data_IF_426748713171
#
_entry.id   IF_426748713171
#
_cell.length_a   1.000
_cell.length_b   1.000
_cell.length_c   1.000
_cell.angle_alpha   90.00
_cell.angle_beta   90.00
_cell.angle_gamma   90.00
#
_symmetry.space_group_name_H-M   'P 1'
#
loop_
_entity.id
_entity.type
_entity.pdbx_description
1 polymer ?
#
# COMPACT_ATOMS: atom_id res chain seq x y z
N UNK A 1 -4.01 -18.58 2.16
CA UNK A 1 -4.27 -17.10 1.81
C UNK A 1 -5.46 -16.46 2.12
N UNK A 2 -5.77 -15.90 2.79
CA UNK A 2 -7.21 -14.67 2.92
C UNK A 2 -7.35 -13.54 1.64
N UNK A 3 -8.32 -13.37 1.28
CA UNK A 3 -8.15 -12.75 0.06
C UNK A 3 -9.69 -11.56 0.89
N UNK A 4 -9.04 -10.50 0.77
CA UNK A 4 -9.80 -9.14 1.35
C UNK A 4 -10.22 -8.09 0.01
N UNK A 5 -11.14 -7.33 -0.26
CA UNK A 5 -11.52 -6.20 -0.87
C UNK A 5 -11.98 -5.66 0.20
N UNK A 6 -11.63 -4.14 0.21
CA UNK A 6 -11.39 -2.88 0.86
C UNK A 6 -12.61 -2.11 0.20
N UNK A 7 -13.95 -2.16 0.78
CA UNK A 7 -14.93 -1.28 -0.44
C UNK A 7 -16.13 -0.85 0.66
N UNK A 8 -15.86 1.00 0.30
CA UNK A 8 -17.14 1.33 0.89
C UNK A 8 -18.80 1.24 0.61
N UNK A 9 -19.61 1.08 1.67
CA UNK A 9 -20.89 0.46 1.63
C UNK A 9 -21.30 1.37 0.47
N UNK A 10 -20.98 2.56 0.31
CA UNK A 10 -21.88 3.10 -0.57
C UNK A 10 -21.95 3.28 -2.13
N UNK A 11 -20.55 2.87 -2.18
CA UNK A 11 -20.13 2.32 -3.49
C UNK A 11 -20.27 0.98 -4.04
N UNK A 12 -21.38 0.40 -4.27
CA UNK A 12 -21.67 -1.04 -4.92
C UNK A 12 -21.42 -1.12 -6.32
N UNK A 13 -21.38 0.11 -7.31
CA UNK A 13 -20.80 -0.27 -8.72
C UNK A 13 -19.48 -1.13 -8.41
N UNK A 14 -18.64 0.43 -8.02
CA UNK A 14 -16.90 -0.41 -7.40
C UNK A 14 -16.99 -1.94 -7.11
N UNK A 15 -18.10 -2.08 -5.96
CA UNK A 15 -18.28 -4.05 -5.54
C UNK A 15 -18.67 -4.32 -6.70
N UNK A 16 -19.26 -3.88 -7.30
CA UNK A 16 -20.23 -5.59 -8.91
C UNK A 16 -18.80 -4.95 -9.83
N UNK A 17 -18.09 -4.20 -10.05
CA UNK A 17 -17.14 -4.51 -11.01
C UNK A 17 -16.03 -5.11 -10.77
N UNK A 18 -15.65 -5.37 -9.21
CA UNK A 18 -14.50 -5.94 -8.47
C UNK A 18 -15.20 -7.37 -8.36
N UNK A 19 -16.18 -7.92 -7.91
CA UNK A 19 -16.92 -9.45 -8.44
C UNK A 19 -16.66 -10.11 -9.54
N UNK A 20 -16.64 -9.11 -10.21
CA UNK A 20 -16.75 -9.69 -11.94
C UNK A 20 -15.18 -10.00 -12.36
N UNK A 21 -14.66 -9.11 -12.19
CA UNK A 21 -13.26 -9.34 -12.21
C UNK A 21 -12.49 -10.38 -10.93
N UNK A 22 -13.15 -10.58 -10.01
CA UNK A 22 -12.42 -12.05 -9.02
C UNK A 22 -12.81 -13.02 -9.87
N UNK A 23 -14.24 -13.29 -10.04
CA UNK A 23 -14.70 -13.99 -10.73
C UNK A 23 -14.20 -14.50 -12.16
N UNK A 24 -14.02 -13.68 -12.79
CA UNK A 24 -13.11 -13.76 -13.96
C UNK A 24 -12.01 -14.94 -13.87
N UNK A 25 -11.41 -14.42 -13.01
CA UNK A 25 -10.00 -14.96 -13.04
C UNK A 25 -9.98 -16.13 -12.02
N UNK A 26 -11.41 -16.51 -11.09
CA UNK A 26 -11.45 -17.50 -10.70
C UNK A 26 -10.73 -17.28 -8.67
N UNK A 27 -10.71 -16.49 -8.15
CA UNK A 27 -10.16 -15.72 -6.97
C UNK A 27 -11.73 -15.28 -6.36
N UNK A 28 -11.25 -16.03 -4.91
CA UNK A 28 -11.66 -16.02 -4.02
C UNK A 28 -11.83 -14.79 -2.89
N UNK A 29 -12.87 -13.93 -2.50
CA UNK A 29 -11.91 -13.09 -1.80
C UNK A 29 -13.40 -12.32 -1.13
N UNK A 30 -13.17 -12.00 -0.04
CA UNK A 30 -14.39 -11.51 1.20
C UNK A 30 -14.13 -9.97 0.64
N UNK A 31 -15.35 -9.40 1.18
CA UNK A 31 -15.38 -7.99 1.01
C UNK A 31 -15.37 -7.69 2.54
N UNK A 32 -14.46 -6.22 2.58
CA UNK A 32 -14.62 -5.98 3.89
C UNK A 32 -15.14 -4.46 4.02
N UNK A 33 -16.06 -4.49 4.80
CA UNK A 33 -16.70 -2.78 5.01
C UNK A 33 -15.95 -2.05 5.47
N UNK A 34 -15.23 -0.50 4.30
CA UNK A 34 -14.42 0.51 4.77
C UNK A 34 -15.25 1.47 5.81
N UNK A 35 -14.00 1.98 6.13
CA UNK A 35 -14.56 3.12 6.84
C UNK A 35 -14.79 4.00 6.15
N UNK A 36 -16.00 5.25 6.28
CA UNK A 36 -16.28 6.06 5.81
C UNK A 36 -15.94 7.66 6.28
N UNK A 37 -14.98 8.24 5.94
CA UNK A 37 -14.66 9.58 6.70
C UNK A 37 -15.65 10.07 6.44
N UNK A 38 -16.85 10.02 6.11
CA UNK A 38 -17.74 11.27 6.30
C UNK A 38 -18.87 10.69 7.33
N UNK A 39 -18.97 9.82 8.04
CA UNK A 39 -19.77 9.03 8.62
C UNK A 39 -18.63 9.35 10.15
N UNK A 40 -17.54 9.37 10.20
CA UNK A 40 -16.81 9.60 11.38
C UNK A 40 -17.33 11.37 12.04
N UNK A 41 -16.56 11.15 12.98
CA UNK A 41 -16.89 12.74 13.92
C UNK A 41 -15.91 13.42 13.73
N UNK A 42 -15.42 14.46 13.86
CA UNK A 42 -14.18 15.27 13.85
C UNK A 42 -13.36 14.92 14.69
N UNK A 43 -14.02 14.77 15.79
CA UNK A 43 -13.16 14.14 17.16
C UNK A 43 -12.57 12.86 17.32
N UNK A 44 -13.08 12.08 16.64
CA UNK A 44 -13.23 10.34 16.31
C UNK A 44 -11.61 10.31 15.44
N UNK A 45 -12.00 11.14 14.70
CA UNK A 45 -10.39 11.25 13.51
C UNK A 45 -9.34 11.85 14.70
N UNK A 46 -9.65 12.97 14.86
CA UNK A 46 -8.48 13.58 15.72
C UNK A 46 -7.70 12.09 17.05
N UNK A 47 -9.03 11.97 17.45
CA UNK A 47 -8.50 10.57 18.10
C UNK A 47 -7.66 9.49 17.74
N UNK A 48 -7.34 9.50 16.42
CA UNK A 48 -6.53 8.36 16.11
C UNK A 48 -5.07 8.75 15.41
N UNK A 49 -4.72 10.03 15.24
CA UNK A 49 -4.17 11.39 15.18
C UNK A 49 -3.08 11.66 15.96
N UNK A 50 -2.01 11.54 15.85
CA UNK A 50 -1.28 12.18 16.52
C UNK A 50 -1.41 13.89 17.09
N UNK A 51 -1.57 14.32 18.38
CA UNK A 51 -2.14 16.16 18.95
C UNK A 51 -1.37 16.75 18.28
N UNK A 52 -1.45 17.79 17.52
CA UNK A 52 -0.89 18.89 16.65
C UNK A 52 0.68 19.79 17.50
N UNK A 53 0.30 19.44 19.10
CA UNK A 53 1.04 20.30 19.69
C UNK A 53 2.32 19.19 20.01
N UNK A 54 2.63 18.09 19.51
CA UNK A 54 3.71 17.05 19.37
C UNK A 54 4.44 17.00 18.50
N UNK A 55 5.45 18.04 18.02
CA UNK A 55 6.10 18.23 17.01
C UNK A 55 7.17 17.14 16.98
N UNK A 56 7.55 16.76 17.88
CA UNK A 56 8.58 14.72 18.07
C UNK A 56 7.98 13.72 17.44
N UNK A 57 6.70 14.07 17.12
CA UNK A 57 5.56 12.80 16.47
C UNK A 57 4.80 12.98 15.51
N UNK A 58 5.39 13.94 14.64
CA UNK A 58 4.46 14.57 13.58
C UNK A 58 5.77 13.95 12.67
N UNK A 59 5.64 12.53 11.77
CA UNK A 59 6.45 12.03 11.00
C UNK A 59 5.98 12.79 9.49
N UNK A 60 4.49 12.79 9.56
CA UNK A 60 4.23 13.03 7.98
C UNK A 60 4.33 14.64 7.66
N UNK A 61 4.77 15.53 6.97
CA UNK A 61 4.82 17.03 6.87
C UNK A 61 3.71 17.70 6.60
N UNK A 62 2.26 17.16 6.59
CA UNK A 62 1.45 17.71 6.87
C UNK A 62 0.28 17.12 7.62
N UNK A 63 -0.49 17.62 8.23
CA UNK A 63 -1.97 16.87 8.42
C UNK A 63 -2.58 15.92 8.02
N UNK A 64 -3.03 15.12 8.11
CA UNK A 64 -3.41 13.73 7.14
C UNK A 64 -5.41 14.40 7.11
N UNK A 65 -5.95 14.33 5.80
CA UNK A 65 -7.22 13.81 5.76
C UNK A 65 -7.64 12.91 6.67
N UNK A 66 -8.95 13.44 6.50
CA UNK A 66 -9.75 12.14 7.06
C UNK A 66 -9.92 10.89 6.16
N UNK A 67 -10.33 11.33 4.66
CA UNK A 67 -10.14 9.88 4.01
C UNK A 67 -8.54 9.54 4.01
N UNK A 68 -7.65 9.89 4.72
CA UNK A 68 -6.76 9.00 4.76
C UNK A 68 -6.39 8.34 6.16
N UNK A 69 -7.48 8.81 7.09
CA UNK A 69 -7.45 8.24 8.17
C UNK A 69 -8.36 7.40 8.24
N UNK A 70 -9.37 7.34 7.09
CA UNK A 70 -10.45 6.22 7.13
C UNK A 70 -9.71 5.30 6.53
N UNK A 71 -9.39 5.53 5.15
CA UNK A 71 -8.31 4.17 4.64
C UNK A 71 -7.64 3.79 5.20
N UNK A 72 -6.92 4.46 5.93
CA UNK A 72 -5.97 3.31 7.34
C UNK A 72 -6.29 2.62 7.89
N UNK A 73 -7.67 2.95 8.85
CA UNK A 73 -8.55 1.79 9.22
C UNK A 73 -9.16 1.21 8.54
N UNK A 74 -9.62 1.16 7.53
CA UNK A 74 -10.07 0.06 7.13
C UNK A 74 -8.72 -0.88 6.29
N UNK A 75 -7.46 -0.62 6.14
CA UNK A 75 -6.56 -1.71 6.14
C UNK A 75 -6.30 -2.21 7.16
N UNK A 76 -6.05 -1.47 8.70
CA UNK A 76 -6.14 -2.48 9.90
C UNK A 76 -7.63 -3.08 10.19
N UNK A 77 -8.54 -2.95 9.94
CA UNK A 77 -9.50 -4.12 9.96
C UNK A 77 -8.81 -5.48 9.28
N UNK A 78 -8.32 -5.39 7.56
CA UNK A 78 -8.05 -6.06 7.10
C UNK A 78 -6.97 -7.30 8.14
N UNK A 79 -6.32 -6.19 8.73
CA UNK A 79 -4.91 -6.80 9.19
C UNK A 79 -5.44 -7.47 10.57
N UNK A 80 -6.49 -6.75 11.21
CA UNK A 80 -7.09 -7.64 12.30
C UNK A 80 -7.11 -8.69 12.01
N UNK A 81 -8.28 -8.59 10.94
CA UNK A 81 -9.16 -10.00 10.68
C UNK A 81 -8.30 -11.15 9.78
N UNK A 82 -7.01 -10.92 9.47
CA UNK A 82 -5.91 -11.83 8.62
C UNK A 82 -5.49 -12.17 10.31
N UNK A 83 -4.81 -11.67 10.97
CA UNK A 83 -4.49 -12.36 12.73
C UNK A 83 -5.40 -12.95 13.24
N UNK A 84 -6.59 -12.68 13.35
CA UNK A 84 -7.62 -13.44 13.77
C UNK A 84 -8.18 -14.93 13.08
N UNK A 85 -8.26 -14.58 11.73
CA UNK A 85 -8.28 -15.69 10.90
C UNK A 85 -6.99 -17.36 11.32
N UNK A 86 -6.12 -16.56 11.95
CA UNK A 86 -4.60 -17.54 11.92
C UNK A 86 -4.55 -18.17 10.09
N UNK A 87 -4.70 -17.40 8.89
CA UNK A 87 -4.15 -17.47 7.84
C UNK A 87 -3.00 -16.91 7.73
N UNK A 88 -1.43 -17.83 7.00
CA UNK A 88 -0.16 -16.69 7.35
C UNK A 88 -0.46 -15.64 6.41
N UNK A 89 -0.96 -15.32 5.02
CA UNK A 89 -1.11 -14.43 3.95
C UNK A 89 -2.61 -13.97 3.90
N UNK A 90 -2.55 -12.62 3.91
CA UNK A 90 -3.53 -11.85 3.95
C UNK A 90 -3.02 -11.29 2.39
N UNK A 91 -4.55 -11.02 1.09
CA UNK A 91 -4.12 -10.44 0.00
C UNK A 91 -5.22 -9.47 -0.20
N UNK A 92 -4.89 -8.06 0.06
CA UNK A 92 -5.77 -7.23 0.35
C UNK A 92 -5.42 -6.55 -1.07
N UNK A 93 -7.07 -5.92 -1.32
CA UNK A 93 -7.58 -5.02 -2.72
C UNK A 93 -7.87 -3.76 -2.16
N UNK A 94 -7.90 -2.82 -2.79
CA UNK A 94 -8.59 -1.77 -2.72
C UNK A 94 -10.00 -2.09 -3.97
N UNK A 95 -10.86 -1.11 -4.09
CA UNK A 95 -12.04 -1.39 -4.97
C UNK A 95 -12.05 -0.30 -5.71
N UNK A 96 -10.77 -0.15 -6.53
CA UNK A 96 -10.73 0.49 -7.64
C UNK A 96 -9.71 0.20 -8.54
N UNK A 97 -9.70 -0.82 -8.46
CA UNK A 97 -7.97 -1.71 -9.12
C UNK A 97 -8.75 -2.38 -10.67
N UNK A 98 -8.07 -2.52 -11.70
CA UNK A 98 -8.21 -3.74 -12.42
C UNK A 98 -6.91 -4.94 -12.13
N UNK A 99 -7.49 -5.97 -12.00
CA UNK A 99 -6.49 -7.22 -12.66
C UNK A 99 -5.89 -7.61 -13.37
N UNK A 100 -4.98 -8.23 -13.40
CA UNK A 100 -4.41 -9.24 -14.98
C UNK A 100 -4.83 -10.26 -13.93
N UNK A 101 -5.49 -10.73 -15.66
CA UNK A 101 -6.40 -12.26 -15.40
C UNK A 101 -5.10 -13.51 -15.41
N UNK A 102 -3.47 -12.82 -14.70
CA UNK A 102 -2.58 -13.73 -14.77
C UNK A 102 -2.15 -13.87 -13.19
N UNK A 103 -3.05 -12.65 -12.25
CA UNK A 103 -3.08 -12.91 -11.28
C UNK A 103 -3.51 -14.12 -10.41
N UNK A 104 -4.57 -15.15 -10.75
CA UNK A 104 -4.64 -16.74 -9.96
C UNK A 104 -3.43 -16.68 -9.57
N UNK A 105 -2.17 -16.57 -10.93
CA UNK A 105 -1.19 -18.04 -10.52
C UNK A 105 -0.77 -17.29 -8.94
N UNK A 106 -0.49 -16.33 -8.95
CA UNK A 106 0.12 -15.86 -7.66
C UNK A 106 -0.64 -16.09 -6.42
N UNK A 107 -2.06 -16.31 -6.67
CA UNK A 107 -3.24 -16.66 -5.39
C UNK A 107 -3.27 -18.32 -5.33
N UNK A 108 -2.91 -18.83 -6.40
CA UNK A 108 -2.87 -20.12 -6.10
C UNK A 108 -2.01 -21.37 -5.29
N UNK A 109 -0.69 -20.49 -5.06
CA UNK A 109 0.41 -21.00 -4.19
C UNK A 109 1.09 -19.51 -3.39
N UNK A 110 1.99 -20.49 -2.65
CA UNK A 110 2.58 -19.66 -1.89
C UNK A 110 4.50 -20.11 -2.28
N UNK A 111 4.36 -21.33 -2.78
CA UNK A 111 6.08 -21.43 -3.33
C UNK A 111 6.72 -20.50 -3.88
N UNK A 112 6.48 -19.77 -4.46
CA UNK A 112 6.89 -18.39 -5.21
C UNK A 112 7.55 -17.30 -4.45
N UNK A 113 6.97 -17.51 -3.27
CA UNK A 113 6.79 -16.40 -2.10
C UNK A 113 8.58 -16.54 -1.37
N UNK A 114 9.45 -15.52 -1.62
CA UNK A 114 10.59 -15.70 -0.67
C UNK A 114 10.65 -15.51 0.69
N UNK A 115 11.33 -16.92 1.67
CA UNK A 115 11.22 -17.17 2.86
C UNK A 115 11.14 -15.81 3.88
N UNK A 116 11.78 -14.68 3.28
CA UNK A 116 12.18 -13.20 4.12
C UNK A 116 11.11 -12.66 3.69
N UNK A 117 10.14 -12.63 2.60
CA UNK A 117 9.24 -11.85 2.46
C UNK A 117 8.09 -11.51 2.97
N UNK A 118 8.02 -10.72 3.93
CA UNK A 118 6.48 -10.27 4.61
C UNK A 118 5.39 -9.41 4.34
N UNK A 119 5.83 -8.50 2.80
CA UNK A 119 5.04 -7.48 2.03
C UNK A 119 5.77 -8.20 1.37
N UNK A 120 4.54 -7.91 -0.14
CA UNK A 120 4.63 -7.87 -1.27
C UNK A 120 3.65 -6.93 -2.20
N UNK A 121 3.81 -5.82 -2.99
CA UNK A 121 3.12 -5.42 -3.87
C UNK A 121 3.11 -5.82 -4.83
N UNK A 122 1.71 -5.39 -5.53
CA UNK A 122 1.47 -5.85 -7.21
C UNK A 122 1.42 -5.20 -8.22
N UNK A 123 1.14 -3.75 -7.64
CA UNK A 123 0.30 -2.89 -8.41
C UNK A 123 1.42 -1.58 -9.09
N UNK A 124 0.75 -1.17 -10.10
CA UNK A 124 1.07 0.32 -10.49
C UNK A 124 0.26 1.33 -11.05
N UNK A 125 0.20 2.61 -10.38
CA UNK A 125 -0.17 3.45 -10.46
C UNK A 125 -0.42 4.62 -12.04
N UNK A 126 0.81 3.88 -12.97
CA UNK A 126 1.01 4.84 -14.53
C UNK A 126 1.68 3.03 -15.20
N UNK A 127 1.35 3.83 -16.70
CA UNK A 127 1.83 3.05 -17.48
C UNK A 127 3.14 2.34 -17.54
N UNK A 128 3.98 3.24 -16.80
CA UNK A 128 5.15 2.55 -16.23
C UNK A 128 5.32 3.37 -14.72
N UNK A 129 6.62 2.72 -14.67
CA UNK A 129 7.24 3.95 -13.19
C UNK A 129 8.96 3.13 -13.07
N UNK A 130 9.82 4.25 -12.72
CA UNK A 130 11.41 3.89 -12.79
C UNK A 130 11.32 3.91 -11.22
N UNK A 131 12.01 2.71 -10.83
CA UNK A 131 12.83 2.51 -9.46
C UNK A 131 13.86 1.72 -9.39
N UNK A 132 14.41 2.53 -8.38
CA UNK A 132 15.87 2.00 -7.55
C UNK A 132 15.43 0.82 -6.39
N UNK A 133 16.14 -0.43 -6.97
CA UNK A 133 16.13 -1.52 -6.04
C UNK A 133 17.30 -1.60 -5.51
N UNK A 134 17.35 -2.29 -4.57
CA UNK A 134 18.70 -2.98 -3.92
C UNK A 134 18.72 -4.59 -3.66
N UNK A 135 17.88 -5.27 -4.02
CA UNK A 135 17.92 -6.78 -4.13
C UNK A 135 16.70 -6.95 -4.95
N UNK A 136 17.05 -7.92 -5.61
CA UNK A 136 16.32 -8.79 -6.89
C UNK A 136 16.19 -10.11 -6.94
N UNK A 137 15.19 -10.73 -7.15
CA UNK A 137 15.05 -12.46 -6.90
C UNK A 137 14.05 -12.73 -8.33
N UNK A 138 14.26 -13.40 -9.19
CA UNK A 138 13.28 -13.95 -10.20
C UNK A 138 13.07 -15.18 -9.96
N UNK A 139 11.37 -15.25 -10.10
CA UNK A 139 10.93 -16.25 -10.17
C UNK A 139 10.11 -16.94 -11.52
N UNK A 140 9.83 -17.94 -11.67
CA UNK A 140 9.16 -18.18 -12.33
C UNK A 140 7.81 -18.99 -12.32
N UNK A 141 6.93 -18.18 -12.64
CA UNK A 141 5.14 -18.95 -12.67
C UNK A 141 4.47 -18.92 -14.41
N UNK A 142 4.36 -20.58 -13.71
CA UNK A 142 3.57 -20.50 -15.01
C UNK A 142 4.11 -20.30 -16.56
N UNK A 143 5.61 -20.44 -16.44
CA UNK A 143 6.09 -20.43 -17.76
C UNK A 143 7.13 -18.82 -17.53
N UNK A 144 6.17 -18.08 -17.05
CA UNK A 144 6.82 -16.70 -17.72
C UNK A 144 7.59 -16.53 -16.28
N UNK A 145 8.44 -15.34 -16.94
CA UNK A 145 9.42 -14.66 -15.64
C UNK A 145 9.05 -13.09 -14.77
N UNK A 146 8.96 -13.60 -13.34
CA UNK A 146 8.57 -12.25 -12.68
C UNK A 146 9.85 -11.90 -12.12
N UNK A 147 9.81 -10.86 -11.64
CA UNK A 147 10.94 -9.84 -10.74
C UNK A 147 10.25 -9.43 -9.21
N UNK A 148 11.17 -9.90 -7.90
CA UNK A 148 10.67 -9.47 -6.78
C UNK A 148 11.99 -8.42 -6.93
N UNK A 149 11.44 -7.35 -6.46
CA UNK A 149 12.14 -6.04 -6.20
C UNK A 149 12.64 -5.24 -4.72
N UNK A 150 13.38 -5.38 -4.00
CA UNK A 150 13.30 -4.38 -3.14
C UNK A 150 13.17 -3.14 -3.18
N UNK A 151 12.57 -1.93 -3.05
CA UNK A 151 12.09 -1.12 -3.84
C UNK A 151 13.24 0.33 -2.78
N UNK A 152 13.53 0.93 -2.87
CA UNK A 152 14.09 2.58 -2.49
C UNK A 152 13.85 3.39 -2.50
N UNK A 153 12.53 3.42 -3.21
CA UNK A 153 12.23 5.29 -3.57
C UNK A 153 11.07 5.28 -2.64
N UNK A 154 11.13 6.45 -1.72
CA UNK A 154 10.43 6.57 -0.71
C UNK A 154 9.16 7.38 -0.81
N UNK A 155 8.47 7.05 -2.18
CA UNK A 155 7.12 7.25 -2.08
C UNK A 155 6.51 6.19 -3.59
N UNK A 156 5.72 5.17 -2.54
CA UNK A 156 5.51 4.01 -3.50
C UNK A 156 3.99 5.26 -3.63
N UNK A 157 3.26 5.10 -4.55
CA UNK A 157 1.57 5.38 -4.71
C UNK A 157 0.74 4.41 -4.45
N UNK A 158 -0.41 4.81 -3.37
CA UNK A 158 -1.09 3.33 -3.62
C UNK A 158 -0.86 2.05 -2.78
N UNK A 159 -1.92 1.79 -1.79
CA UNK A 159 -1.51 0.66 -0.99
C UNK A 159 -2.84 -0.08 -1.29
N UNK A 160 -3.06 -0.27 -2.65
CA UNK A 160 -4.55 -0.73 -3.83
C UNK A 160 -4.25 -2.48 -3.58
N UNK A 161 -3.27 -3.12 -3.77
CA UNK A 161 -2.95 -4.25 -4.04
C UNK A 161 -1.28 -4.83 -3.25
N UNK A 162 -1.78 -5.22 -2.38
CA UNK A 162 -0.55 -6.20 -1.50
C UNK A 162 -1.04 -7.29 -0.58
N UNK A 163 -0.11 -8.34 -0.78
CA UNK A 163 0.02 -9.78 0.27
C UNK A 163 1.04 -8.85 1.37
N UNK A 164 0.41 -9.38 2.64
CA UNK A 164 1.13 -9.36 3.78
C UNK A 164 1.03 -10.89 4.79
N UNK A 165 2.50 -10.87 5.27
CA UNK A 165 2.42 -11.75 6.63
C UNK A 165 1.63 -12.04 7.47
N UNK A 166 0.91 -12.85 8.16
CA UNK A 166 0.18 -12.57 9.80
C UNK A 166 1.05 -12.07 10.84
N UNK A 167 2.05 -12.32 11.06
CA UNK A 167 3.09 -11.55 11.68
C UNK A 167 3.52 -10.11 11.09
N UNK A 168 3.30 -9.66 9.80
CA UNK A 168 3.71 -8.31 9.85
C UNK A 168 2.42 -7.55 9.56
N UNK A 169 1.38 -7.88 9.89
CA UNK A 169 -0.11 -7.53 10.17
C UNK A 169 -0.05 -7.37 11.63
N UNK A 170 0.36 -8.52 12.26
CA UNK A 170 0.51 -7.87 13.86
C UNK A 170 1.22 -6.69 13.97
N UNK A 171 2.42 -6.67 13.50
CA UNK A 171 3.63 -5.19 13.59
C UNK A 171 2.79 -4.27 13.21
N UNK A 172 2.11 -4.24 12.27
CA UNK A 172 1.52 -3.18 11.66
C UNK A 172 0.62 -2.82 12.61
N UNK A 173 -0.33 -3.08 13.17
CA UNK A 173 -1.26 -2.79 13.95
C UNK A 173 -0.69 -2.52 15.30
N UNK A 174 -0.04 -3.21 15.87
CA UNK A 174 1.04 -2.35 16.94
C UNK A 174 1.35 -0.99 16.96
N UNK A 175 2.28 -0.50 15.65
CA UNK A 175 2.99 0.42 15.08
C UNK A 175 1.84 1.35 14.13
N UNK A 176 0.49 1.03 14.37
CA UNK A 176 -0.42 2.28 14.07
C UNK A 176 -1.54 2.28 14.44
N UNK A 177 -0.94 2.27 16.36
CA UNK A 177 -1.89 2.69 17.35
C UNK A 177 -1.90 3.79 17.53
N UNK A 178 -1.33 4.83 16.87
CA UNK A 178 -1.42 6.10 16.32
C UNK A 178 -1.20 6.58 14.92
N UNK A 179 -2.08 6.75 14.12
CA UNK A 179 -1.51 6.72 12.91
C UNK A 179 -0.46 8.52 12.34
N UNK A 180 0.36 8.05 11.89
CA UNK A 180 1.48 9.32 11.45
C UNK A 180 1.64 9.77 10.00
N UNK A 181 1.15 8.68 9.22
CA UNK A 181 1.19 8.56 7.68
C UNK A 181 -0.47 8.28 6.80
N UNK A 182 -0.08 8.56 5.50
CA UNK A 182 -1.11 7.16 4.88
C UNK A 182 -0.56 6.28 4.69
N UNK A 183 -1.56 5.36 4.74
CA UNK A 183 -1.54 3.79 4.83
C UNK A 183 -0.25 3.36 3.37
N UNK A 184 -0.33 3.99 2.71
CA UNK A 184 1.01 3.35 1.59
C UNK A 184 1.87 3.89 2.64
N UNK A 185 2.29 5.48 2.43
CA UNK A 185 3.86 5.52 3.19
C UNK A 185 4.13 4.99 4.29
N UNK A 186 3.58 4.00 5.10
CA UNK A 186 3.52 3.50 6.60
C UNK A 186 4.11 1.77 5.73
N UNK A 187 3.32 1.76 5.01
CA UNK A 187 3.58 0.40 4.62
C UNK A 187 4.83 0.23 3.67
N UNK A 188 5.35 1.50 2.56
CA UNK A 188 6.16 0.95 1.34
C UNK A 188 6.97 2.02 1.92
N UNK A 189 7.09 2.97 2.48
CA UNK A 189 8.43 3.78 2.54
C UNK A 189 9.15 2.83 3.17
N UNK A 190 10.59 3.73 2.70
CA UNK A 190 11.77 2.95 3.39
C UNK A 190 11.90 4.06 4.95
N UNK A 191 11.25 4.86 5.19
CA UNK A 191 11.45 5.90 6.40
C UNK A 191 10.23 5.46 6.92
N UNK A 192 9.46 4.69 6.93
CA UNK A 192 8.80 4.06 7.90
C UNK A 192 9.16 3.31 8.89
N UNK A 193 8.76 3.21 9.89
CA UNK A 193 8.95 2.25 11.10
C UNK A 193 8.67 0.98 10.82
N UNK A 194 7.70 1.04 10.10
CA UNK A 194 7.36 -0.88 9.72
C UNK A 194 8.10 -1.06 8.80
N UNK A 195 8.37 -0.64 7.79
CA UNK A 195 9.22 -1.18 6.14
C UNK A 195 10.79 -1.43 6.98
N UNK A 196 11.42 -0.42 8.26
CA UNK A 196 12.51 -0.88 8.58
C UNK A 196 12.33 -2.47 9.11
N UNK A 197 11.67 -2.65 9.74
CA UNK A 197 11.20 -4.04 10.48
C UNK A 197 10.04 -5.21 9.67
N UNK A 198 9.98 -4.99 8.63
CA UNK A 198 9.42 -6.39 7.49
C UNK A 198 10.85 -6.08 6.21
N UNK A 199 10.65 -7.15 5.23
CA UNK A 199 11.01 -7.21 4.42
C UNK A 199 9.74 -7.46 3.07
N UNK A 200 9.92 -5.94 2.70
CA UNK A 200 9.44 -5.64 1.32
C UNK A 200 9.49 -5.63 0.11
N UNK A 201 8.55 -6.06 -0.57
CA UNK A 201 9.43 -6.31 -2.21
C UNK A 201 7.66 -6.31 -2.94
N UNK A 202 7.97 -5.28 -4.21
CA UNK A 202 7.63 -5.34 -5.59
C UNK A 202 7.86 -6.27 -6.60
N UNK A 203 6.66 -6.81 -6.77
CA UNK A 203 6.51 -7.92 -8.03
C UNK A 203 6.87 -7.02 -9.63
N UNK A 204 7.45 -7.58 -10.50
CA UNK A 204 7.37 -7.07 -11.84
C UNK A 204 7.75 -7.94 -12.71
N UNK A 205 6.55 -8.15 -13.71
CA UNK A 205 5.99 -6.71 -14.13
C UNK A 205 4.84 -6.59 -13.21
N UNK A 206 3.96 -5.53 -13.32
CA UNK A 206 3.16 -5.28 -12.41
C UNK A 206 1.71 -6.06 -12.38
N UNK A 207 0.71 -6.54 -12.07
CA UNK A 207 0.18 -7.34 -12.21
C UNK A 207 -1.17 -6.55 -11.82
N UNK A 208 -1.39 -5.27 -11.18
CA UNK A 208 -2.60 -4.95 -10.70
C UNK A 208 -2.48 -3.10 -11.16
N UNK A 209 -3.47 -2.72 -11.62
CA UNK A 209 -3.50 -1.19 -11.87
C UNK A 209 -4.58 -0.27 -11.52
N UNK A 210 -4.24 0.64 -11.73
CA UNK A 210 -5.52 1.41 -10.50
C UNK A 210 -5.56 2.85 -11.88
N UNK A 211 -7.03 2.62 -12.19
CA UNK A 211 -7.80 3.75 -12.72
C UNK A 211 -7.60 5.18 -12.30
N UNK A 212 -6.68 5.92 -12.62
CA UNK A 212 -7.15 7.02 -12.16
C UNK A 212 -7.20 7.76 -13.10
N UNK A 213 -7.44 7.86 -14.25
CA UNK A 213 -8.33 8.53 -15.27
C UNK A 213 -9.80 8.44 -15.08
N UNK A 214 -10.57 7.36 -14.46
CA UNK A 214 -11.50 7.09 -14.48
C UNK A 214 -12.17 6.87 -13.24
N UNK A 215 -11.78 7.02 -12.27
CA UNK A 215 -12.19 6.72 -11.08
C UNK A 215 -11.99 7.93 -9.81
N UNK A 216 -13.23 8.90 -9.73
CA UNK A 216 -12.51 9.86 -8.96
C UNK A 216 -12.15 9.15 -7.87
N UNK A 217 -11.08 9.54 -7.66
CA UNK A 217 -10.36 9.74 -5.85
C UNK A 217 -11.15 9.60 -4.85
N UNK A 218 -11.44 9.26 -3.79
CA UNK A 218 -12.69 9.31 -2.46
C UNK A 218 -11.95 10.20 -1.53
N UNK A 219 -10.44 10.28 -2.12
CA UNK A 219 -9.24 10.92 -1.02
C UNK A 219 -9.09 12.24 -1.47
N UNK A 220 -9.37 12.63 -2.62
CA UNK A 220 -8.94 14.29 -3.21
C UNK A 220 -7.27 14.40 -3.86
N UNK A 221 -7.35 15.19 -4.46
CA UNK A 221 -6.33 15.45 -5.04
C UNK A 221 -4.84 15.75 -4.47
N UNK A 222 -3.89 14.82 -3.80
CA UNK A 222 -2.83 15.30 -3.24
C UNK A 222 -1.88 16.47 -4.19
N UNK A 223 -1.61 16.54 -5.73
CA UNK A 223 -0.69 16.98 -5.98
C UNK A 223 -0.58 18.70 -5.91
N UNK A 224 -2.09 19.18 -5.63
CA UNK A 224 -1.98 20.74 -5.78
C UNK A 224 -1.40 21.67 -4.29
N UNK A 225 -1.39 20.74 -3.37
CA UNK A 225 -1.54 21.71 -2.20
C UNK A 225 0.07 21.51 -1.37
N UNK A 226 0.85 20.42 -2.01
CA UNK A 226 2.02 20.68 -1.78
C UNK A 226 2.95 21.75 -2.34
N UNK A 227 2.15 22.33 -3.41
CA UNK A 227 3.06 23.61 -3.88
C UNK A 227 2.68 24.72 -3.10
N UNK A 228 1.68 24.47 -2.03
CA UNK A 228 0.83 25.86 -1.53
C UNK A 228 1.43 25.69 0.08
N UNK A 229 2.01 24.64 0.60
CA UNK A 229 2.67 24.19 1.77
C UNK A 229 3.16 25.63 2.27
N UNK A 230 3.21 26.21 3.63
CA UNK A 230 4.25 27.08 4.32
C UNK A 230 5.78 26.59 4.08
N UNK A 231 6.39 27.57 4.31
CA UNK A 231 7.89 27.64 4.33
C UNK A 231 8.43 26.27 4.68
N UNK A 232 8.26 26.56 6.38
CA UNK A 232 8.14 25.52 7.52
C UNK A 232 8.02 23.91 6.91
N UNK A 233 6.78 23.87 6.66
CA UNK A 233 7.00 22.00 5.92
C UNK A 233 7.86 21.70 4.79
N UNK A 234 8.22 23.23 4.02
CA UNK A 234 9.47 22.55 2.72
C UNK A 234 10.32 22.29 3.00
N UNK A 235 10.58 22.98 4.39
CA UNK A 235 11.93 23.03 4.70
C UNK A 235 12.24 22.07 6.49
N UNK A 236 10.97 21.38 5.98
CA UNK A 236 11.20 20.54 7.55
C UNK A 236 12.20 19.12 7.67
N UNK A 237 13.13 18.87 8.60
CA UNK A 237 14.18 18.18 8.90
C UNK A 237 13.71 16.61 8.42
N UNK A 238 12.66 15.90 8.20
CA UNK A 238 12.09 14.78 7.36
C UNK A 238 12.86 15.12 5.81
N UNK A 239 12.25 15.39 5.44
CA UNK A 239 12.71 16.19 4.06
C UNK A 239 14.25 15.84 3.56
N UNK A 240 14.78 16.49 4.60
CA UNK A 240 16.94 16.17 4.37
C UNK A 240 16.81 14.77 4.82
N UNK A 241 16.28 14.58 5.52
CA UNK A 241 16.61 12.88 5.89
C UNK A 241 15.90 12.60 5.09
N UNK A 242 15.14 12.25 4.48
CA UNK A 242 14.42 11.88 3.54
C UNK A 242 15.48 11.51 2.31
N UNK A 243 15.93 12.96 2.06
CA UNK A 243 16.88 12.74 0.72
C UNK A 243 18.31 12.43 1.00
N UNK A 244 18.51 11.91 2.07
CA UNK A 244 19.74 12.04 2.80
C UNK A 244 20.01 10.40 2.22
N UNK A 245 18.48 9.70 3.33
CA UNK A 245 18.90 8.53 3.12
C UNK A 245 18.26 7.74 1.34
N UNK A 246 17.41 8.23 0.70
CA UNK A 246 17.11 8.06 -0.56
C UNK A 246 18.30 8.09 -1.69
N UNK A 247 19.56 9.36 -1.18
CA UNK A 247 20.95 9.27 -1.94
C UNK A 247 21.82 8.27 -1.28
N UNK A 248 21.88 7.89 -0.37
CA UNK A 248 22.68 7.01 0.52
C UNK A 248 21.88 5.62 -0.09
N UNK A 249 20.84 5.08 -0.14
CA UNK A 249 20.77 3.64 -0.89
C UNK A 249 20.62 3.95 -2.04
N UNK A 250 20.91 5.14 -2.82
CA UNK A 250 20.56 5.05 -4.14
C UNK A 250 22.39 4.59 -4.57
N UNK A 251 23.51 4.66 -3.73
CA UNK A 251 24.74 4.16 -3.64
C UNK A 251 24.94 2.91 -4.35
N UNK A 252 23.51 1.77 -3.97
CA UNK A 252 23.89 0.35 -3.92
C UNK A 252 23.02 -0.14 -4.48
N UNK A 253 21.99 0.96 -5.42
CA UNK A 253 20.38 0.37 -6.26
C UNK A 253 20.91 0.24 -7.42
N UNK A 254 19.98 -0.76 -8.37
CA UNK A 254 20.14 -0.34 -9.54
C UNK A 254 18.82 0.40 -9.99
N UNK A 255 18.81 0.61 -11.40
CA UNK A 255 17.73 1.12 -11.64
C UNK A 255 16.58 0.20 -12.81
N UNK A 256 15.58 -0.19 -12.53
CA UNK A 256 14.70 -0.78 -13.57
C UNK A 256 13.50 0.22 -13.30
N UNK A 257 12.82 -0.04 -14.64
CA UNK A 257 11.71 -0.09 -14.86
C UNK A 257 10.61 -0.82 -15.03
N UNK A 258 9.36 -0.48 -14.66
CA UNK A 258 8.55 -1.18 -14.08
C UNK A 258 7.21 -0.95 -15.25
N UNK A 259 6.72 -2.29 -15.51
CA UNK A 259 5.68 -2.08 -16.60
C UNK A 259 4.39 -2.74 -16.05
N UNK A 260 3.46 -2.71 -16.20
CA UNK A 260 2.13 -4.05 -16.07
C UNK A 260 2.21 -5.09 -17.34
N UNK A 261 1.71 -6.23 -16.83
CA UNK A 261 1.91 -7.05 -18.05
C UNK A 261 0.16 -6.74 -18.25
N UNK A 262 0.51 -7.44 -19.67
CA UNK A 262 -0.66 -7.36 -20.97
C UNK A 262 -1.69 -8.68 -20.35
#
# INVERSE_FOLDING_TARGET
>A
MLGMVINLDRAQDRWSRMQQQVQAIGLSVERVSAVDAQAMAPEEIASHVPAVDDPSKVVYPRELKPGEVACFLSHRKCWQRLVDSGERWGLIFEDDVTLSPKFLAFAASENWIPEEAQLLHFGLCHESEMVDATSQCERMIEGRKYELIRQIKPFLSGAFAYLISSPAAAKALDLSKTIVAPVDDFLFSPLSPFTNRVFAYRVIPALVTTDEVTIVSTIGNRVSELSRSPWWIRHHPYRTYVKAKVWLNRLTAHRDIIRAVD
#
